data_IF_333952654779
#
_entry.id   IF_333952654779
#
_cell.length_a   1.000
_cell.length_b   1.000
_cell.length_c   1.000
_cell.angle_alpha   90.00
_cell.angle_beta   90.00
_cell.angle_gamma   90.00
#
_symmetry.space_group_name_H-M   'P 1'
#
loop_
_entity.id
_entity.type
_entity.pdbx_description
1 polymer ?
#
# COMPACT_ATOMS: atom_id res chain seq x y z
N UNK A 1 20.11 8.59 -13.92
CA UNK A 1 19.12 8.18 -12.53
C UNK A 1 17.81 9.20 -12.41
N UNK A 2 17.84 10.39 -13.18
CA UNK A 2 16.59 11.12 -12.63
C UNK A 2 15.65 10.45 -13.28
N UNK A 3 15.58 10.00 -15.00
CA UNK A 3 14.63 9.34 -15.72
C UNK A 3 13.69 8.10 -15.71
N UNK A 4 15.10 7.12 -14.95
CA UNK A 4 14.30 5.68 -14.54
C UNK A 4 13.05 6.25 -13.34
N UNK A 5 13.60 6.86 -12.31
CA UNK A 5 12.97 7.72 -11.34
C UNK A 5 11.92 7.86 -11.73
N UNK A 6 11.74 8.90 -12.53
CA UNK A 6 10.96 9.95 -12.75
C UNK A 6 9.62 8.91 -13.40
N UNK A 7 9.81 8.00 -14.17
CA UNK A 7 8.85 7.36 -15.03
C UNK A 7 8.36 6.39 -13.74
N UNK A 8 8.96 5.76 -13.03
CA UNK A 8 8.51 4.70 -11.45
C UNK A 8 7.47 6.05 -10.96
N UNK A 9 7.99 7.21 -10.62
CA UNK A 9 6.97 7.75 -9.54
C UNK A 9 5.91 8.87 -10.22
N UNK A 10 5.95 8.40 -11.87
CA UNK A 10 5.21 9.08 -12.30
C UNK A 10 3.53 8.07 -12.57
N UNK A 11 4.17 6.42 -12.83
CA UNK A 11 3.39 5.85 -12.88
C UNK A 11 2.80 5.77 -11.27
N UNK A 12 3.63 5.47 -9.89
CA UNK A 12 2.98 5.51 -9.01
C UNK A 12 1.79 6.44 -8.41
N UNK A 13 2.04 7.57 -8.79
CA UNK A 13 1.33 8.61 -8.52
C UNK A 13 0.21 8.72 -9.61
N UNK A 14 -0.18 8.47 -10.74
CA UNK A 14 -1.19 8.04 -11.28
C UNK A 14 -2.00 6.99 -10.57
N UNK A 15 -1.31 6.29 -10.23
CA UNK A 15 -2.36 4.86 -10.05
C UNK A 15 -2.99 5.12 -8.45
N UNK A 16 -2.16 5.57 -7.64
CA UNK A 16 -2.73 6.29 -5.83
C UNK A 16 -3.54 7.38 -6.57
N UNK A 17 -3.23 7.95 -6.91
CA UNK A 17 -4.10 9.29 -7.42
C UNK A 17 -5.45 8.97 -8.03
N UNK A 18 -6.14 7.90 -8.59
CA UNK A 18 -6.43 6.94 -9.03
C UNK A 18 -7.50 6.19 -7.64
N UNK A 19 -6.32 5.96 -7.38
CA UNK A 19 -7.05 4.84 -5.90
C UNK A 19 -7.63 5.84 -4.41
N UNK A 20 -6.79 7.03 -4.43
CA UNK A 20 -7.28 7.92 -3.65
C UNK A 20 -8.77 8.74 -4.06
N UNK A 21 -9.07 9.24 -4.69
CA UNK A 21 -9.78 9.57 -5.84
C UNK A 21 -11.38 8.99 -5.16
N UNK A 22 -10.70 7.69 -5.86
CA UNK A 22 -12.03 6.60 -5.87
C UNK A 22 -12.85 6.38 -4.32
N UNK A 23 -11.76 6.19 -2.99
CA UNK A 23 -11.95 6.03 -1.92
C UNK A 23 -12.37 7.02 -1.37
N UNK A 24 -12.06 7.94 -1.78
CA UNK A 24 -12.85 9.79 -1.55
C UNK A 24 -14.08 9.57 -2.03
N UNK A 25 -14.55 9.20 -3.07
CA UNK A 25 -15.86 9.25 -3.89
C UNK A 25 -16.90 8.26 -2.72
N UNK A 26 -16.58 7.30 -2.88
CA UNK A 26 -17.12 6.37 -1.43
C UNK A 26 -17.35 7.00 -0.16
N UNK A 27 -15.99 7.59 0.13
CA UNK A 27 -16.52 8.09 1.50
C UNK A 27 -17.14 9.29 2.14
N UNK A 28 -17.32 10.15 0.55
CA UNK A 28 -18.59 11.26 0.65
C UNK A 28 -19.52 10.97 0.65
N UNK A 29 -20.20 9.66 0.24
CA UNK A 29 -21.18 9.37 0.35
C UNK A 29 -21.95 8.37 1.82
N UNK A 30 -20.89 8.44 3.00
CA UNK A 30 -20.89 7.62 3.39
C UNK A 30 -22.25 8.73 4.37
N UNK A 31 -22.74 7.94 5.86
CA UNK A 31 -24.12 9.06 6.38
C UNK A 31 -23.32 9.70 7.56
N UNK A 32 -22.16 9.34 8.00
CA UNK A 32 -21.83 10.26 9.09
C UNK A 32 -21.37 11.58 8.11
N UNK A 33 -21.40 11.65 6.45
CA UNK A 33 -20.95 12.24 5.95
C UNK A 33 -22.02 13.65 6.06
N UNK A 34 -23.38 12.86 5.72
CA UNK A 34 -24.56 13.59 5.62
C UNK A 34 -24.86 14.03 7.12
N UNK A 35 -24.97 13.91 8.13
CA UNK A 35 -24.99 14.08 9.48
C UNK A 35 -23.63 15.31 9.87
N UNK A 36 -22.43 15.16 8.82
CA UNK A 36 -21.66 16.61 9.13
C UNK A 36 -22.10 17.44 8.85
N UNK A 37 -22.95 17.69 7.27
CA UNK A 37 -23.29 18.31 6.67
C UNK A 37 -24.75 19.16 7.14
N UNK A 38 -25.87 18.19 7.79
CA UNK A 38 -26.46 18.79 8.35
C UNK A 38 -26.66 19.77 9.52
N UNK A 39 -25.28 19.18 10.19
CA UNK A 39 -24.67 20.31 11.64
C UNK A 39 -24.43 21.81 10.69
N UNK A 40 -24.19 21.82 9.70
CA UNK A 40 -24.15 23.10 8.85
C UNK A 40 -22.11 23.08 8.99
N UNK A 41 -21.76 21.98 8.69
CA UNK A 41 -20.25 21.74 9.04
C UNK A 41 -19.89 22.47 7.38
N UNK A 42 -19.15 22.84 6.98
CA UNK A 42 -18.02 23.66 6.07
C UNK A 42 -17.71 21.95 4.52
N UNK A 43 -18.35 22.17 3.75
CA UNK A 43 -17.45 20.99 2.55
C UNK A 43 -16.08 20.44 3.04
N UNK A 44 -15.07 21.52 2.94
CA UNK A 44 -13.51 21.61 2.98
C UNK A 44 -13.27 20.81 4.30
N UNK A 45 -13.56 21.23 5.36
CA UNK A 45 -13.32 20.45 6.55
C UNK A 45 -14.09 19.51 6.68
N UNK A 46 -15.04 18.88 6.39
CA UNK A 46 -15.67 17.20 6.24
C UNK A 46 -14.88 17.10 5.48
N UNK A 47 -14.41 17.08 4.55
CA UNK A 47 -13.23 16.15 3.76
C UNK A 47 -11.45 16.34 4.37
N UNK A 48 -11.07 16.91 4.52
CA UNK A 48 -10.09 17.28 5.37
C UNK A 48 -9.71 16.33 6.71
N UNK A 49 -11.25 16.72 7.62
CA UNK A 49 -11.04 16.32 9.06
C UNK A 49 -11.46 15.02 9.03
N UNK A 50 -12.43 14.43 8.41
CA UNK A 50 -13.39 12.97 8.44
C UNK A 50 -12.99 12.16 7.27
N UNK A 51 -13.12 12.50 6.26
CA UNK A 51 -12.81 11.54 4.76
C UNK A 51 -11.14 11.08 4.69
N UNK A 52 -10.44 12.06 5.00
CA UNK A 52 -9.54 12.09 4.43
C UNK A 52 -8.84 11.11 6.06
N UNK A 53 -9.25 11.49 7.46
CA UNK A 53 -8.71 10.52 8.14
C UNK A 53 -8.87 9.38 8.27
N UNK A 54 -10.14 9.11 7.89
CA UNK A 54 -10.76 7.49 7.44
C UNK A 54 -9.89 6.31 6.40
N UNK A 55 -9.80 7.07 5.34
CA UNK A 55 -8.82 6.93 4.15
C UNK A 55 -7.59 6.58 4.42
N UNK A 56 -6.91 6.95 5.48
CA UNK A 56 -5.36 6.79 5.84
C UNK A 56 -4.68 5.64 5.98
N UNK A 57 -6.03 4.46 6.64
CA UNK A 57 -5.38 3.41 6.80
C UNK A 57 -5.33 3.03 5.57
N UNK A 58 -6.51 2.57 4.77
CA UNK A 58 -6.14 1.86 3.65
C UNK A 58 -5.20 2.48 2.61
N UNK A 59 -4.97 3.48 2.83
CA UNK A 59 -3.79 4.33 2.01
C UNK A 59 -2.42 3.47 1.99
N UNK A 60 -2.35 3.60 3.56
CA UNK A 60 -1.21 3.03 4.31
C UNK A 60 -0.98 1.78 3.82
N UNK A 61 -1.76 1.10 3.85
CA UNK A 61 -1.77 -0.34 3.88
C UNK A 61 -1.42 -0.65 2.03
N UNK A 62 -2.54 0.00 0.97
CA UNK A 62 -1.53 -0.36 0.17
C UNK A 62 -0.23 0.39 -0.96
N UNK A 63 0.16 2.10 0.09
CA UNK A 63 1.45 1.61 0.10
C UNK A 63 2.20 0.83 0.27
N UNK A 64 2.20 -0.37 1.48
CA UNK A 64 3.13 -1.17 1.92
C UNK A 64 2.99 -2.21 0.50
N UNK A 65 2.02 -2.85 -0.16
CA UNK A 65 1.97 -3.27 -1.08
C UNK A 65 2.66 -3.25 -2.22
N UNK A 66 2.36 -1.62 -2.47
CA UNK A 66 3.66 -1.40 -3.51
C UNK A 66 4.99 -1.04 -3.39
N UNK A 67 5.72 -1.55 -2.36
CA UNK A 67 7.36 -1.76 -1.83
C UNK A 67 7.38 -3.35 -2.73
N UNK A 68 6.21 -4.18 -2.47
CA UNK A 68 6.61 -5.60 -3.36
C UNK A 68 6.69 -5.55 -5.26
N UNK A 69 5.19 -4.76 -4.87
CA UNK A 69 5.74 -4.15 -6.85
C UNK A 69 6.61 -3.89 -7.65
N UNK A 70 6.88 -2.24 -6.66
CA UNK A 70 8.51 -2.07 -7.30
C UNK A 70 9.25 -3.01 -7.08
N UNK A 71 9.61 -3.72 -6.31
CA UNK A 71 10.79 -4.92 -6.19
C UNK A 71 10.68 -5.65 -7.38
N UNK A 72 9.53 -6.18 -7.73
CA UNK A 72 9.03 -6.92 -8.45
C UNK A 72 9.27 -6.50 -10.39
N UNK A 73 8.44 -5.33 -9.74
CA UNK A 73 8.54 -4.49 -11.74
C UNK A 73 9.37 -3.63 -12.03
N UNK A 74 10.34 -3.24 -11.44
CA UNK A 74 11.52 -2.27 -11.27
C UNK A 74 12.79 -2.77 -13.09
N UNK A 75 12.47 -4.55 -12.46
CA UNK A 75 13.49 -4.97 -13.72
C UNK A 75 13.17 -4.86 -15.18
N UNK A 76 11.61 -3.51 -15.90
CA UNK A 76 12.12 -3.69 -17.08
C UNK A 76 12.10 -2.15 -17.14
N UNK A 77 12.40 -1.03 -16.53
CA UNK A 77 12.72 -0.03 -16.03
C UNK A 77 13.86 0.50 -16.50
N UNK A 78 14.80 -0.81 -15.62
CA UNK A 78 16.17 -0.98 -15.00
C UNK A 78 16.82 -1.48 -16.86
N UNK A 79 16.14 -2.21 -17.29
CA UNK A 79 16.94 -2.56 -18.72
C UNK A 79 16.65 -2.07 -20.28
N UNK A 80 15.79 -1.48 -19.91
CA UNK A 80 15.45 -0.10 -21.06
C UNK A 80 16.22 1.00 -20.34
N UNK A 81 16.49 1.37 -19.58
CA UNK A 81 17.45 2.36 -19.09
C UNK A 81 19.32 2.03 -18.91
N UNK A 82 19.23 0.83 -19.29
CA UNK A 82 20.29 0.22 -18.56
C UNK A 82 21.58 0.34 -17.27
N UNK A 83 20.43 0.21 -16.11
CA UNK A 83 20.44 0.83 -14.86
C UNK A 83 20.83 0.01 -13.96
N UNK A 84 22.01 -0.73 -13.39
CA UNK A 84 22.05 -1.66 -12.59
C UNK A 84 21.28 -1.78 -11.34
N UNK A 85 20.55 -2.34 -11.45
CA UNK A 85 19.15 -2.59 -10.17
C UNK A 85 18.96 -3.84 -9.61
N UNK A 86 18.34 -4.10 -8.76
CA UNK A 86 18.03 -5.35 -8.23
C UNK A 86 16.99 -6.63 -9.13
N UNK A 87 16.22 -5.83 -9.87
CA UNK A 87 15.54 -6.55 -10.79
C UNK A 87 16.45 -7.22 -11.98
N UNK A 88 17.19 -6.50 -12.68
CA UNK A 88 18.49 -6.94 -13.35
C UNK A 88 19.30 -7.95 -12.98
N UNK A 89 19.59 -8.08 -11.58
CA UNK A 89 20.22 -8.80 -10.64
C UNK A 89 19.79 -10.21 -10.97
N UNK A 90 18.48 -9.97 -10.59
CA UNK A 90 17.50 -11.44 -10.05
C UNK A 90 17.33 -12.06 -11.72
N UNK A 91 17.20 -10.83 -12.73
CA UNK A 91 16.57 -11.63 -13.83
C UNK A 91 18.11 -12.35 -14.65
N UNK A 92 19.19 -11.67 -14.84
CA UNK A 92 20.52 -12.55 -15.08
C UNK A 92 20.70 -13.69 -14.19
N UNK A 93 20.54 -13.47 -12.93
CA UNK A 93 20.51 -14.75 -11.93
C UNK A 93 20.06 -16.04 -12.18
N UNK A 94 18.14 -15.73 -12.65
CA UNK A 94 17.77 -16.93 -13.62
C UNK A 94 17.99 -17.13 -14.95
N UNK A 95 18.65 -15.77 -15.60
CA UNK A 95 18.87 -16.32 -16.57
C UNK A 95 20.30 -17.46 -17.34
N UNK A 96 21.03 -16.79 -15.97
CA UNK A 96 22.08 -17.86 -16.03
C UNK A 96 22.58 -19.01 -15.37
N UNK A 97 20.97 -19.46 -14.98
CA UNK A 97 20.99 -20.58 -13.73
C UNK A 97 21.83 -20.10 -12.65
N UNK A 98 22.04 -19.16 -12.38
CA UNK A 98 22.83 -19.09 -10.76
C UNK A 98 21.90 -18.99 -9.71
N UNK A 99 21.43 -20.00 -9.11
CA UNK A 99 20.20 -20.29 -8.16
C UNK A 99 20.33 -20.17 -7.15
N UNK A 100 22.20 -20.02 -6.46
CA UNK A 100 22.61 -19.05 -5.03
C UNK A 100 22.18 -18.03 -5.24
N UNK A 101 22.49 -17.28 -5.91
CA UNK A 101 22.35 -15.93 -6.64
C UNK A 101 20.94 -15.16 -6.23
N UNK A 102 20.14 -16.04 -7.08
CA UNK A 102 19.09 -15.68 -7.48
C UNK A 102 17.86 -16.07 -6.03
N UNK A 103 18.50 -17.00 -4.87
CA UNK A 103 17.66 -17.31 -3.88
C UNK A 103 17.93 -16.03 -2.75
N UNK A 104 19.35 -15.60 -2.98
CA UNK A 104 19.98 -14.56 -2.19
C UNK A 104 19.18 -13.32 -2.15
N UNK A 105 18.91 -12.60 -3.34
CA UNK A 105 18.24 -11.51 -4.20
C UNK A 105 16.52 -12.14 -3.70
N UNK A 106 16.39 -12.98 -3.77
CA UNK A 106 14.38 -13.12 -3.41
C UNK A 106 14.39 -13.13 -1.74
N UNK A 107 15.47 -13.70 -1.35
CA UNK A 107 15.11 -13.96 0.41
C UNK A 107 15.23 -11.80 0.74
N UNK A 108 15.87 -11.44 0.13
CA UNK A 108 16.50 -10.44 0.72
C UNK A 108 15.59 -9.03 -0.07
N UNK A 109 14.30 -9.23 -1.26
CA UNK A 109 13.81 -8.77 -1.08
C UNK A 109 12.33 -8.93 -0.06
N UNK A 110 12.30 -10.59 -0.16
CA UNK A 110 11.01 -10.48 0.78
C UNK A 110 11.29 -10.23 2.11
N UNK A 111 12.39 -10.31 2.98
CA UNK A 111 12.69 -9.80 3.90
C UNK A 111 12.41 -7.97 4.19
N UNK A 112 12.58 -7.73 2.89
CA UNK A 112 12.07 -6.14 2.83
C UNK A 112 10.57 -5.91 3.03
N UNK A 113 10.03 -6.72 2.19
CA UNK A 113 8.78 -6.41 1.76
C UNK A 113 8.31 -6.53 3.12
N UNK A 114 8.65 -8.20 3.96
CA UNK A 114 7.79 -8.00 5.17
C UNK A 114 7.90 -7.04 6.29
N UNK A 115 9.21 -6.44 6.52
CA UNK A 115 8.80 -5.04 6.97
C UNK A 115 8.84 -4.24 7.02
N UNK A 116 8.63 -3.87 5.31
CA UNK A 116 7.46 -2.48 5.02
C UNK A 116 5.81 -2.82 5.34
N UNK A 117 5.54 -3.96 5.39
CA UNK A 117 4.72 -4.40 5.81
C UNK A 117 4.03 -4.15 7.41
N UNK A 118 5.01 -5.05 8.10
CA UNK A 118 4.95 -4.77 9.28
C UNK A 118 4.72 -3.11 9.54
N UNK A 119 5.52 -2.79 9.70
CA UNK A 119 5.66 -1.12 9.72
C UNK A 119 4.68 -0.45 9.48
N UNK A 120 4.10 -0.29 8.01
CA UNK A 120 2.52 -0.09 7.73
C UNK A 120 1.50 -0.76 8.62
N UNK A 121 1.17 -1.94 9.14
CA UNK A 121 0.68 -2.39 10.25
C UNK A 121 0.30 -1.84 11.33
N UNK A 122 1.40 -1.76 12.19
CA UNK A 122 2.03 -0.77 13.18
C UNK A 122 1.51 0.61 13.02
N UNK A 123 1.93 1.28 12.28
CA UNK A 123 1.58 2.89 11.77
C UNK A 123 -0.34 2.55 11.62
N UNK A 124 -1.22 2.37 11.04
CA UNK A 124 -2.73 2.05 10.55
C UNK A 124 -2.70 1.54 12.09
N UNK A 125 -2.34 0.50 13.27
CA UNK A 125 -2.99 0.53 14.55
C UNK A 125 -2.99 1.84 15.26
N UNK A 126 -1.93 2.48 14.91
CA UNK A 126 -1.98 3.90 15.79
C UNK A 126 -2.47 5.27 14.97
N UNK A 127 -3.18 4.92 13.85
CA UNK A 127 -4.15 5.62 13.38
C UNK A 127 -5.40 5.91 13.75
N UNK A 128 -6.07 4.09 13.16
CA UNK A 128 -7.35 3.50 13.46
C UNK A 128 -6.92 2.60 14.29
N UNK A 129 -7.44 3.02 15.34
CA UNK A 129 -7.67 1.88 16.86
C UNK A 129 -8.81 0.96 16.79
N UNK A 130 -9.69 1.55 16.05
CA UNK A 130 -10.93 0.47 15.86
C UNK A 130 -10.34 -1.05 14.72
N UNK A 131 -9.42 -0.88 14.09
CA UNK A 131 -8.93 -2.03 13.22
C UNK A 131 -8.66 -3.06 13.64
N UNK A 132 -7.86 -2.95 15.36
CA UNK A 132 -7.84 -3.86 16.26
C UNK A 132 -9.04 -4.56 16.78
N UNK A 133 -10.31 -3.97 16.97
CA UNK A 133 -11.64 -4.48 17.59
C UNK A 133 -11.97 -5.67 16.30
N UNK A 134 -11.84 -5.35 14.78
CA UNK A 134 -12.47 -6.50 13.52
C UNK A 134 -11.68 -7.47 13.69
N UNK A 135 -10.48 -7.44 14.16
CA UNK A 135 -9.61 -8.88 13.93
C UNK A 135 -9.69 -9.78 15.45
N UNK A 136 -10.74 -8.99 16.53
CA UNK A 136 -11.05 -10.67 17.24
C UNK A 136 -12.10 -11.17 16.62
N UNK A 137 -11.38 -12.54 16.55
CA UNK A 137 -12.58 -13.47 16.00
C UNK A 137 -13.48 -13.68 16.59
N UNK A 138 -14.95 -13.33 16.61
CA UNK A 138 -16.44 -13.35 17.47
C UNK A 138 -16.11 -14.68 18.05
N UNK A 139 -15.77 -14.53 19.31
CA UNK A 139 -15.58 -15.56 20.31
C UNK A 139 -17.06 -16.03 20.79
N UNK A 140 -18.02 -14.85 20.41
CA UNK A 140 -20.10 -15.60 19.99
C UNK A 140 -20.03 -16.50 19.45
N UNK A 141 -19.47 -16.56 18.20
CA UNK A 141 -19.99 -17.92 17.25
C UNK A 141 -19.03 -19.02 17.19
N UNK A 142 -18.14 -19.06 18.42
CA UNK A 142 -17.22 -20.69 18.49
C UNK A 142 -18.48 -21.13 19.92
N UNK A 143 -19.20 -20.22 20.50
CA UNK A 143 -20.29 -20.33 21.60
C UNK A 143 -21.29 -21.40 21.30
N UNK A 144 -21.39 -21.39 20.18
CA UNK A 144 -22.88 -21.95 19.30
C UNK A 144 -22.67 -22.67 18.98
N UNK A 145 -21.43 -23.47 18.39
CA UNK A 145 -21.28 -24.92 17.70
C UNK A 145 -21.03 -25.72 19.38
N UNK A 146 -20.82 -25.22 20.11
CA UNK A 146 -20.45 -26.05 22.01
C UNK A 146 -21.95 -26.70 22.25
#
# INVERSE_FOLDING_TARGET
MILPLAVIVTEHLWYYGYMVRNKMLDEVRADYVLLAKAKGMKKSRIMITHCLRNIMPSYLSIMAISVAHIMGGTYVVETVFSYPGIGTLAYESARYKDYNLLMVVSLLSGIIVIVCNMAAQILNERIDPRIRISRQPDIQEVREYE
#
